data_IF_056795461135
#
_entry.id   IF_056795461135
#
_cell.length_a   1.000
_cell.length_b   1.000
_cell.length_c   1.000
_cell.angle_alpha   90.00
_cell.angle_beta   90.00
_cell.angle_gamma   90.00
#
_symmetry.space_group_name_H-M   'P 1'
#
loop_
_entity.id
_entity.type
_entity.pdbx_description
1 polymer ?
#
# COMPACT_ATOMS: atom_id res chain seq x y z
N UNK A 1 7.88 -24.08 4.45
CA UNK A 1 6.61 -22.79 4.72
C UNK A 1 5.17 -22.86 4.56
N UNK A 2 4.96 -24.67 4.43
CA UNK A 2 3.96 -24.64 3.45
C UNK A 2 2.55 -24.42 3.95
N UNK A 3 2.36 -23.66 5.25
CA UNK A 3 1.25 -23.35 5.40
C UNK A 3 0.43 -22.15 5.96
N UNK A 4 1.53 -21.23 4.86
CA UNK A 4 1.22 -19.89 4.40
C UNK A 4 0.93 -19.32 3.34
N UNK A 5 -0.28 -18.40 2.67
CA UNK A 5 -0.86 -17.75 1.95
C UNK A 5 -0.35 -16.27 2.21
N UNK A 6 0.69 -16.11 1.19
CA UNK A 6 0.75 -14.10 0.84
C UNK A 6 -0.06 -13.89 -0.19
N UNK A 7 -0.93 -12.67 -0.03
CA UNK A 7 -1.62 -11.89 -0.41
C UNK A 7 -2.14 -12.30 -1.88
N UNK A 8 -2.72 -13.58 -1.66
CA UNK A 8 -3.95 -14.59 -2.47
C UNK A 8 -4.81 -13.60 -3.36
N UNK A 9 -4.30 -14.21 -4.68
CA UNK A 9 -5.70 -13.77 -5.71
C UNK A 9 -7.29 -14.60 -5.94
N UNK A 10 -7.26 -15.26 -5.08
CA UNK A 10 -8.19 -16.21 -5.10
C UNK A 10 -8.45 -16.92 -3.81
N UNK A 11 -9.69 -17.84 -3.51
CA UNK A 11 -10.32 -18.59 -2.41
C UNK A 11 -9.75 -19.68 -2.57
N UNK A 12 -9.08 -20.70 -3.39
CA UNK A 12 -8.43 -21.76 -3.88
C UNK A 12 -6.89 -21.80 -3.06
N UNK A 13 -6.62 -20.19 -3.28
CA UNK A 13 -4.82 -20.53 -2.67
C UNK A 13 -4.90 -20.51 -1.18
N UNK A 14 -6.27 -19.87 -0.44
CA UNK A 14 -6.49 -19.98 1.31
C UNK A 14 -6.81 -21.12 2.00
N UNK A 15 -6.96 -22.21 0.63
CA UNK A 15 -7.53 -23.70 0.98
C UNK A 15 -6.46 -24.68 1.68
N UNK A 16 -6.66 -25.05 2.26
CA UNK A 16 -5.65 -25.75 3.75
C UNK A 16 -4.67 -25.26 4.31
N UNK A 17 -4.81 -23.73 4.16
CA UNK A 17 -3.27 -22.90 5.10
C UNK A 17 -3.71 -22.41 5.85
N UNK A 18 -2.92 -22.27 6.90
CA UNK A 18 -3.45 -22.15 8.75
C UNK A 18 -3.07 -20.30 8.54
N UNK A 19 -2.52 -19.84 7.90
CA UNK A 19 -2.18 -18.37 7.94
C UNK A 19 -2.12 -17.82 6.45
N UNK A 20 -3.11 -16.83 6.55
CA UNK A 20 -2.95 -15.95 5.31
C UNK A 20 -2.35 -14.06 5.67
N UNK A 21 -1.39 -14.00 4.81
CA UNK A 21 -1.02 -12.18 5.42
C UNK A 21 -1.17 -11.62 3.40
N UNK A 22 -1.79 -10.36 4.10
CA UNK A 22 -2.82 -9.29 3.19
C UNK A 22 -1.56 -8.11 3.71
N UNK A 23 -0.59 -7.81 2.65
CA UNK A 23 0.29 -6.89 2.67
C UNK A 23 -0.47 -5.49 1.98
N UNK A 24 -0.72 -5.74 0.98
CA UNK A 24 -1.96 -4.30 0.36
C UNK A 24 -3.09 -4.58 0.57
N UNK A 25 -4.23 -3.44 0.63
CA UNK A 25 -5.44 -3.20 0.17
C UNK A 25 -5.66 -3.15 -1.16
N UNK A 26 -6.09 -4.17 -1.55
CA UNK A 26 -6.15 -4.47 -2.82
C UNK A 26 -7.70 -5.20 -3.11
N UNK A 27 -7.91 -4.85 -4.36
CA UNK A 27 -9.70 -5.78 -4.67
C UNK A 27 -9.85 -6.69 -4.22
N UNK A 28 -9.05 -8.16 -4.62
CA UNK A 28 -9.01 -9.09 -3.89
C UNK A 28 -8.81 -9.14 -2.60
N UNK A 29 -8.19 -8.32 -2.08
CA UNK A 29 -8.16 -8.64 -0.61
C UNK A 29 -9.74 -8.43 -0.21
N UNK A 30 -10.48 -7.49 -0.44
CA UNK A 30 -12.03 -6.68 -0.06
C UNK A 30 -12.92 -8.12 -0.49
N UNK A 31 -12.75 -8.50 -1.97
CA UNK A 31 -14.06 -9.59 -2.11
C UNK A 31 -13.13 -11.35 -1.54
N UNK A 32 -11.66 -11.27 -1.02
CA UNK A 32 -11.61 -12.30 -0.63
C UNK A 32 -11.89 -12.72 1.16
N UNK A 33 -12.11 -11.51 1.71
CA UNK A 33 -12.71 -11.40 3.05
C UNK A 33 -13.78 -12.01 3.45
N UNK A 34 -14.90 -12.03 3.24
CA UNK A 34 -16.24 -12.71 3.13
C UNK A 34 -16.29 -14.18 2.80
N UNK A 35 -15.47 -14.66 2.88
CA UNK A 35 -14.80 -16.05 2.14
C UNK A 35 -13.80 -17.15 2.80
N UNK A 36 -13.43 -15.97 3.72
CA UNK A 36 -11.84 -16.17 4.31
C UNK A 36 -12.48 -18.20 5.22
N UNK A 37 -11.66 -18.85 5.12
CA UNK A 37 -11.98 -20.30 5.56
C UNK A 37 -11.71 -19.87 7.25
N UNK A 38 -12.60 -20.57 8.05
CA UNK A 38 -12.77 -20.29 9.41
C UNK A 38 -11.52 -21.09 10.64
N UNK A 39 -10.74 -21.70 9.45
CA UNK A 39 -9.41 -22.46 10.37
C UNK A 39 -8.60 -21.38 9.62
N UNK A 40 -8.19 -20.54 9.19
CA UNK A 40 -7.15 -20.14 8.63
C UNK A 40 -7.47 -18.74 9.41
N UNK A 41 -5.98 -18.02 9.99
CA UNK A 41 -6.14 -16.87 10.62
C UNK A 41 -5.48 -16.10 9.27
N UNK A 42 -6.33 -14.72 9.24
CA UNK A 42 -5.86 -14.00 8.10
C UNK A 42 -4.92 -12.88 8.93
N UNK A 43 -3.99 -12.15 8.29
CA UNK A 43 -3.38 -10.74 9.01
C UNK A 43 -3.24 -9.80 8.18
N UNK A 44 -3.56 -8.44 8.28
CA UNK A 44 -3.07 -7.47 7.66
C UNK A 44 -2.95 -6.21 8.48
N UNK A 45 -2.20 -5.15 8.13
CA UNK A 45 -1.53 -4.24 9.06
C UNK A 45 -2.67 -3.29 9.46
N UNK A 46 -2.37 -2.85 10.74
CA UNK A 46 -3.44 -1.94 11.37
C UNK A 46 -4.21 -0.59 10.65
N UNK A 47 -3.62 -0.15 10.12
CA UNK A 47 -3.37 1.08 9.01
C UNK A 47 -4.82 0.12 7.45
N UNK A 48 -4.23 -0.87 7.13
CA UNK A 48 -4.90 -1.34 6.53
C UNK A 48 -6.60 -1.81 6.92
N UNK A 49 -6.86 -2.59 7.98
CA UNK A 49 -7.59 -2.63 8.65
C UNK A 49 -8.67 -1.68 9.07
N UNK A 50 -8.16 -0.37 9.28
CA UNK A 50 -8.91 1.08 9.74
C UNK A 50 -9.64 1.71 8.08
N UNK A 51 -8.34 1.21 7.35
CA UNK A 51 -8.95 2.12 5.82
C UNK A 51 -9.91 1.27 5.46
N UNK A 52 -10.07 -0.30 5.10
CA UNK A 52 -11.37 -1.50 4.89
C UNK A 52 -12.48 -0.66 5.97
N UNK A 53 -12.08 -0.59 7.26
CA UNK A 53 -13.82 0.15 8.11
C UNK A 53 -14.21 1.12 7.12
N UNK A 54 -13.17 2.02 7.23
CA UNK A 54 -13.57 3.82 6.62
C UNK A 54 -14.08 3.91 5.00
N UNK A 55 -13.40 2.61 4.21
CA UNK A 55 -14.35 2.24 2.77
C UNK A 55 -15.33 1.47 3.00
N UNK A 56 -15.61 0.29 4.07
CA UNK A 56 -17.03 -0.43 4.03
C UNK A 56 -18.18 0.59 4.62
N UNK A 57 -17.66 1.38 5.81
CA UNK A 57 -18.59 2.75 6.28
C UNK A 57 -19.06 3.42 4.96
N UNK A 58 -18.18 3.90 4.41
CA UNK A 58 -19.02 5.30 3.52
C UNK A 58 -18.64 5.09 1.97
N UNK A 59 -18.41 3.52 1.83
CA UNK A 59 -18.70 3.17 0.22
C UNK A 59 -19.89 2.47 0.63
N UNK A 60 -20.50 1.69 1.02
CA UNK A 60 -21.57 1.03 1.53
C UNK A 60 -20.62 -0.43 0.71
N UNK A 61 -19.66 -1.27 1.06
CA UNK A 61 -19.41 -2.60 0.73
C UNK A 61 -19.97 -3.60 1.06
N UNK A 62 -20.45 -3.55 2.47
CA UNK A 62 -21.15 -4.65 2.93
C UNK A 62 -20.97 -5.71 3.83
N UNK A 63 -19.12 -4.90 4.02
CA UNK A 63 -17.94 -6.48 4.48
C UNK A 63 -18.56 -6.59 6.19
N UNK A 64 -18.83 -7.57 6.19
CA UNK A 64 -18.50 -8.52 7.69
C UNK A 64 -17.15 -8.62 7.97
N UNK A 65 -16.48 -8.12 8.53
CA UNK A 65 -15.25 -8.49 9.14
C UNK A 65 -15.35 -9.96 9.76
N UNK A 66 -14.14 -10.60 9.57
CA UNK A 66 -14.14 -11.92 9.68
C UNK A 66 -13.55 -12.35 11.13
N UNK A 67 -13.69 -12.79 12.27
CA UNK A 67 -13.34 -12.87 13.44
C UNK A 67 -12.11 -13.17 13.27
N UNK A 68 -11.26 -13.94 12.50
CA UNK A 68 -10.09 -15.10 12.29
C UNK A 68 -8.98 -13.75 11.89
N UNK A 69 -9.76 -12.11 11.40
CA UNK A 69 -8.68 -11.10 10.74
C UNK A 69 -8.28 -10.62 11.69
N UNK A 70 -6.58 -10.79 11.82
CA UNK A 70 -5.86 -10.36 12.94
C UNK A 70 -5.06 -9.20 12.56
N UNK A 71 -4.70 -8.25 13.36
CA UNK A 71 -3.46 -7.08 13.15
C UNK A 71 -2.22 -7.71 13.04
N UNK A 72 -1.67 -7.30 11.76
CA UNK A 72 -0.14 -7.84 12.00
C UNK A 72 0.69 -6.23 12.51
N UNK A 73 1.22 -6.26 13.42
CA UNK A 73 1.73 -5.31 13.70
C UNK A 73 3.98 -5.17 13.35
N UNK A 74 3.61 -3.49 12.83
CA UNK A 74 5.20 -3.01 12.43
C UNK A 74 5.88 -3.47 13.87
N UNK A 75 7.40 -3.98 13.01
CA UNK A 75 8.28 -3.51 13.84
C UNK A 75 8.54 -5.01 14.80
N UNK A 76 7.69 -5.76 15.24
CA UNK A 76 7.46 -6.65 16.34
C UNK A 76 7.30 -8.29 16.01
N UNK A 77 8.52 -8.97 16.16
CA UNK A 77 7.73 -10.14 15.62
C UNK A 77 6.94 -11.09 16.02
N UNK A 78 5.69 -11.47 14.83
CA UNK A 78 4.90 -12.67 15.57
C UNK A 78 5.10 -14.04 14.99
N UNK A 79 4.78 -14.67 16.53
CA UNK A 79 5.36 -15.87 16.47
C UNK A 79 4.20 -17.26 15.95
N UNK A 80 4.68 -17.90 15.36
CA UNK A 80 3.03 -19.17 14.55
C UNK A 80 3.57 -20.12 14.54
N UNK A 81 3.54 -20.94 15.81
CA UNK A 81 4.21 -21.97 16.26
C UNK A 81 5.72 -22.33 15.59
N UNK A 82 6.09 -23.32 14.29
CA UNK A 82 7.45 -22.94 13.49
C UNK A 82 7.88 -21.58 12.75
N UNK A 83 7.33 -20.66 12.85
CA UNK A 83 7.16 -19.47 12.15
C UNK A 83 7.11 -17.97 12.46
N UNK A 84 8.23 -17.24 12.33
CA UNK A 84 8.27 -16.23 13.06
C UNK A 84 8.11 -14.99 11.68
N UNK A 85 6.96 -14.14 11.73
CA UNK A 85 6.40 -13.09 10.81
C UNK A 85 7.06 -11.68 11.27
N UNK A 86 7.76 -10.80 10.73
CA UNK A 86 8.03 -9.64 11.32
C UNK A 86 8.08 -8.91 9.96
N UNK A 87 6.82 -7.98 9.99
CA UNK A 87 6.34 -6.63 9.18
C UNK A 87 7.25 -5.36 9.04
N UNK A 88 7.51 -4.70 8.02
CA UNK A 88 7.92 -3.60 7.60
C UNK A 88 6.77 -2.80 7.21
N UNK A 89 7.07 -1.39 7.67
CA UNK A 89 5.97 -0.24 6.42
C UNK A 89 6.66 0.10 5.45
N UNK A 90 6.01 -0.83 4.45
CA UNK A 90 6.29 -0.50 2.72
C UNK A 90 6.19 1.50 2.70
N UNK A 91 6.62 1.59 1.47
CA UNK A 91 6.17 2.93 0.78
C UNK A 91 5.97 3.27 -0.75
N UNK A 92 5.54 2.04 -1.20
CA UNK A 92 4.78 2.09 -2.49
C UNK A 92 3.67 2.36 -3.04
N UNK A 93 3.33 3.60 -2.66
CA UNK A 93 2.27 4.19 -2.81
C UNK A 93 0.46 3.56 -2.62
N UNK A 94 1.13 2.40 -1.58
CA UNK A 94 -0.36 2.24 -0.90
C UNK A 94 -0.43 2.15 0.48
N UNK A 95 -1.23 2.91 1.28
CA UNK A 95 -1.34 3.01 2.52
C UNK A 95 -1.51 2.12 3.70
N UNK A 96 -0.59 1.71 4.46
CA UNK A 96 -0.58 0.69 4.99
C UNK A 96 0.11 -0.61 4.76
N UNK A 97 0.55 -0.38 3.68
CA UNK A 97 1.52 -1.39 2.92
C UNK A 97 2.85 -1.83 4.02
N UNK A 98 2.73 -3.30 3.46
CA UNK A 98 4.33 -4.05 4.26
C UNK A 98 5.34 -4.41 3.38
N UNK A 99 6.24 -4.78 4.12
CA UNK A 99 7.00 -5.89 3.06
C UNK A 99 7.06 -6.86 4.46
N UNK A 100 7.50 -8.21 4.28
CA UNK A 100 7.66 -8.97 5.73
C UNK A 100 8.63 -9.71 5.61
N UNK A 101 9.80 -10.28 6.88
CA UNK A 101 10.06 -11.18 6.80
C UNK A 101 9.77 -12.11 7.48
N UNK A 102 9.85 -13.27 6.89
CA UNK A 102 9.06 -15.02 7.14
C UNK A 102 10.41 -15.41 7.67
N UNK A 103 10.72 -16.23 9.02
CA UNK A 103 11.53 -17.08 9.56
C UNK A 103 11.52 -18.15 10.48
N UNK A 104 11.77 -19.13 10.07
CA UNK A 104 12.08 -20.35 10.66
C UNK A 104 13.48 -21.00 11.11
N UNK A 105 13.41 -22.16 11.32
CA UNK A 105 14.91 -23.04 12.38
C UNK A 105 15.68 -22.59 11.37
N UNK A 106 15.13 -22.84 9.68
CA UNK A 106 15.97 -23.55 8.29
C UNK A 106 16.52 -22.17 7.99
N UNK A 107 15.36 -20.91 7.32
CA UNK A 107 15.72 -19.95 6.63
C UNK A 107 15.16 -18.93 6.84
N UNK A 108 15.32 -17.89 6.30
CA UNK A 108 14.81 -16.86 6.64
C UNK A 108 14.60 -16.13 4.84
N UNK A 109 13.29 -15.44 4.79
CA UNK A 109 13.04 -15.05 3.32
C UNK A 109 12.22 -13.63 3.79
N UNK A 110 12.22 -12.83 2.89
CA UNK A 110 12.30 -11.49 2.67
C UNK A 110 10.60 -12.21 1.23
N UNK A 111 9.76 -11.44 1.61
CA UNK A 111 8.70 -10.84 0.50
C UNK A 111 8.50 -9.45 1.05
N UNK A 112 8.37 -8.72 -0.48
CA UNK A 112 7.54 -7.42 -1.29
C UNK A 112 6.98 -8.01 -2.31
N UNK A 113 5.61 -7.88 -2.10
CA UNK A 113 5.08 -7.60 -3.60
C UNK A 113 5.14 -6.76 -4.02
N UNK A 114 5.44 -4.95 -3.60
CA UNK A 114 5.36 -4.11 -4.42
C UNK A 114 6.70 -3.62 -3.68
N UNK A 115 7.81 -2.71 -4.65
CA UNK A 115 8.51 -1.98 -4.51
C UNK A 115 8.65 -0.71 -5.09
N UNK A 116 9.07 0.34 -4.65
CA UNK A 116 8.88 1.72 -5.36
C UNK A 116 10.30 2.49 -4.32
N UNK A 117 11.04 2.99 -5.12
CA UNK A 117 12.32 4.01 -4.71
C UNK A 117 12.09 5.17 -4.71
N UNK A 118 10.54 5.40 -4.68
CA UNK A 118 10.50 7.35 -4.92
C UNK A 118 8.92 7.49 -4.17
N UNK A 119 8.53 6.70 -2.85
CA UNK A 119 7.57 6.87 -2.21
C UNK A 119 7.74 8.02 -1.28
N UNK A 120 6.49 8.48 -0.92
CA UNK A 120 6.11 9.91 -0.23
C UNK A 120 7.64 9.62 1.09
N UNK A 121 8.12 8.31 1.75
CA UNK A 121 8.50 8.38 3.16
C UNK A 121 9.85 7.84 2.90
N UNK A 122 11.09 7.89 2.00
CA UNK A 122 12.20 7.59 1.63
C UNK A 122 12.59 6.96 2.81
N UNK A 123 12.94 7.47 4.04
CA UNK A 123 12.86 6.74 5.24
C UNK A 123 12.37 5.40 5.64
N UNK A 124 11.49 5.00 5.29
CA UNK A 124 10.44 3.54 5.42
C UNK A 124 11.37 2.50 4.34
N UNK A 125 11.17 3.00 3.25
CA UNK A 125 12.06 2.51 2.22
C UNK A 125 13.62 2.01 2.35
N UNK A 126 14.00 2.80 3.02
CA UNK A 126 15.50 3.25 3.16
C UNK A 126 15.67 1.77 4.44
N UNK A 127 14.49 1.88 5.88
CA UNK A 127 14.75 1.36 7.15
C UNK A 127 14.57 -0.84 6.52
N UNK A 128 13.53 -0.51 5.73
CA UNK A 128 13.11 -2.40 5.46
C UNK A 128 13.87 -2.71 4.34
N UNK A 129 14.49 -2.25 3.38
CA UNK A 129 15.99 -2.62 2.22
C UNK A 129 17.10 -2.81 3.78
N UNK A 130 17.19 -2.20 4.42
CA UNK A 130 18.62 -2.17 5.95
C UNK A 130 18.13 -3.37 6.27
N UNK A 131 17.23 -3.84 6.77
CA UNK A 131 16.21 -4.74 7.84
C UNK A 131 16.75 -5.85 7.05
N UNK A 132 16.33 -5.93 5.72
CA UNK A 132 16.64 -7.30 4.94
C UNK A 132 18.04 -7.43 4.59
N UNK A 133 18.95 -6.96 4.38
CA UNK A 133 20.07 -7.10 4.30
C UNK A 133 20.82 -7.32 5.49
N UNK A 134 20.81 -6.97 6.79
CA UNK A 134 20.87 -7.14 7.82
C UNK A 134 20.88 -8.91 8.40
N UNK A 135 19.75 -9.37 7.55
CA UNK A 135 19.13 -11.01 7.86
C UNK A 135 19.95 -12.02 6.75
N UNK A 136 20.52 -11.29 6.15
CA UNK A 136 21.40 -12.81 5.19
C UNK A 136 20.54 -13.84 4.83
N UNK A 137 19.39 -13.13 3.97
CA UNK A 137 18.02 -13.61 3.27
C UNK A 137 18.86 -15.13 2.73
N UNK A 138 17.46 -15.88 2.93
CA UNK A 138 18.11 -17.32 1.95
C UNK A 138 17.49 -16.71 0.98
N UNK A 139 15.89 -16.23 0.33
CA UNK A 139 15.47 -15.92 -0.85
C UNK A 139 14.67 -14.50 -0.39
N UNK A 140 14.77 -13.48 -1.42
CA UNK A 140 13.55 -12.28 -1.58
C UNK A 140 12.49 -13.21 -2.66
N UNK A 141 11.35 -12.83 -2.47
CA UNK A 141 10.30 -13.06 -2.86
C UNK A 141 9.94 -11.67 -3.57
N UNK A 142 9.48 -11.53 -4.87
CA UNK A 142 9.07 -10.27 -5.34
C UNK A 142 8.00 -10.29 -6.38
N UNK A 143 7.00 -9.34 -6.21
CA UNK A 143 5.89 -9.57 -7.05
C UNK A 143 6.15 -9.29 -8.45
N UNK A 144 5.31 -10.56 -9.17
CA UNK A 144 5.62 -10.35 -10.79
C UNK A 144 4.95 -9.28 -11.25
N UNK A 145 4.21 -8.07 -10.85
CA UNK A 145 3.56 -7.32 -10.89
C UNK A 145 5.60 -6.13 -11.24
N UNK A 146 5.97 -6.24 -10.75
CA UNK A 146 7.23 -5.92 -11.01
C UNK A 146 7.87 -5.90 -12.05
N UNK A 147 8.01 -6.95 -12.37
CA UNK A 147 8.72 -7.17 -13.63
C UNK A 147 7.79 -6.96 -14.53
N UNK A 148 6.47 -7.47 -15.08
CA UNK A 148 5.81 -7.13 -16.13
C UNK A 148 4.87 -5.67 -16.39
N UNK A 149 4.63 -5.05 -15.22
CA UNK A 149 4.17 -3.49 -15.26
C UNK A 149 5.19 -2.46 -15.05
N UNK A 150 5.42 -1.50 -16.17
CA UNK A 150 6.37 -0.33 -16.21
C UNK A 150 5.42 0.80 -15.06
N UNK A 151 4.69 0.31 -15.14
CA UNK A 151 3.84 1.49 -14.88
C UNK A 151 3.04 1.58 -13.20
N UNK A 152 4.23 1.37 -12.61
CA UNK A 152 3.59 1.82 -11.15
C UNK A 152 2.98 3.24 -10.97
N UNK A 153 2.04 3.97 -10.72
CA UNK A 153 2.08 5.08 -11.03
C UNK A 153 1.73 5.81 -9.44
N UNK A 154 2.86 6.33 -8.71
CA UNK A 154 3.33 7.20 -7.68
C UNK A 154 2.47 8.87 -8.16
N UNK A 155 2.10 9.41 -7.59
CA UNK A 155 2.44 10.89 -7.82
C UNK A 155 3.63 11.48 -7.45
N UNK A 156 4.13 12.49 -8.93
CA UNK A 156 5.37 13.02 -8.53
C UNK A 156 5.04 14.49 -8.13
N UNK A 157 5.05 14.32 -6.89
CA UNK A 157 4.47 15.45 -6.16
C UNK A 157 5.68 17.30 -6.30
N UNK A 158 6.80 16.55 -6.96
CA UNK A 158 7.85 18.04 -7.30
C UNK A 158 6.99 18.22 -8.48
N UNK A 159 6.60 17.01 -9.46
CA UNK A 159 6.04 17.76 -10.62
C UNK A 159 5.16 18.70 -10.55
N UNK A 160 3.73 17.91 -9.68
CA UNK A 160 2.82 18.47 -9.10
C UNK A 160 2.99 19.98 -8.31
N UNK A 161 4.10 19.82 -7.54
CA UNK A 161 4.40 21.53 -6.77
C UNK A 161 4.96 22.30 -8.02
N UNK A 162 5.30 22.32 -9.18
CA UNK A 162 5.76 22.98 -10.27
C UNK A 162 4.46 23.08 -10.85
N UNK A 163 3.86 22.35 -11.26
CA UNK A 163 2.41 23.06 -12.28
C UNK A 163 1.60 23.76 -11.05
N UNK A 164 1.56 23.47 -10.06
CA UNK A 164 0.47 24.22 -8.94
C UNK A 164 1.34 26.13 -9.09
N UNK A 165 2.53 26.10 -9.23
CA UNK A 165 3.34 27.28 -8.74
C UNK A 165 3.29 28.01 -10.16
N UNK A 166 2.98 27.65 -11.51
CA UNK A 166 2.70 28.15 -12.64
C UNK A 166 1.35 28.05 -13.31
N UNK A 167 0.23 27.63 -12.03
CA UNK A 167 -1.33 27.94 -12.83
C UNK A 167 -1.15 28.85 -12.35
N UNK A 168 -2.08 29.97 -13.16
CA UNK A 168 -2.61 31.17 -13.79
C UNK A 168 -3.58 31.37 -12.59
N UNK A 169 -4.14 32.41 -12.29
CA UNK A 169 -5.01 33.08 -11.16
C UNK A 169 -6.16 32.62 -11.38
N UNK A 170 -6.84 31.51 -11.02
CA UNK A 170 -8.91 31.10 -11.77
C UNK A 170 -8.67 29.99 -12.65
N UNK A 171 -7.42 29.51 -12.98
CA UNK A 171 -7.27 28.24 -13.49
C UNK A 171 -7.29 27.03 -12.76
N UNK A 172 -8.40 26.08 -13.19
CA UNK A 172 -8.16 25.16 -12.30
C UNK A 172 -7.85 23.81 -13.02
N UNK A 173 -7.33 22.68 -12.55
CA UNK A 173 -6.88 21.05 -12.85
C UNK A 173 -6.73 20.54 -11.98
N UNK A 174 -7.47 19.55 -12.82
CA UNK A 174 -7.96 17.96 -12.48
C UNK A 174 -6.85 16.94 -12.41
N UNK A 175 -6.95 16.15 -11.11
CA UNK A 175 -6.41 15.67 -10.61
C UNK A 175 -6.88 14.59 -10.10
N UNK A 176 -6.73 12.98 -10.59
CA UNK A 176 -7.41 11.77 -9.62
C UNK A 176 -6.16 11.79 -8.24
N UNK A 177 -6.94 10.90 -7.21
CA UNK A 177 -6.18 10.10 -6.46
C UNK A 177 -7.16 9.06 -5.92
N UNK A 178 -6.38 7.85 -5.62
CA UNK A 178 -6.77 6.98 -5.05
C UNK A 178 -7.40 7.10 -3.48
N UNK A 179 -8.55 6.48 -2.84
CA UNK A 179 -9.42 6.60 -1.85
C UNK A 179 -8.72 6.08 -0.83
N UNK A 180 -7.63 4.47 -1.53
CA UNK A 180 -6.53 4.01 -0.65
C UNK A 180 -5.47 4.62 -0.53
N UNK A 181 -5.44 5.87 -0.39
CA UNK A 181 -3.96 6.47 -0.15
C UNK A 181 -4.42 7.92 0.66
N UNK A 182 -4.34 7.93 1.86
CA UNK A 182 -5.23 8.97 2.33
C UNK A 182 -3.95 10.30 2.56
N UNK A 183 -3.00 9.54 2.74
CA UNK A 183 -1.23 10.17 2.72
C UNK A 183 -1.21 11.02 1.60
N UNK A 184 -1.29 10.65 0.33
CA UNK A 184 -1.08 11.74 -0.93
C UNK A 184 -1.94 12.76 -0.91
N UNK A 185 -3.08 12.02 -0.29
CA UNK A 185 -4.27 13.37 -0.47
C UNK A 185 -4.02 14.59 0.98
N UNK A 186 -3.55 14.23 1.74
CA UNK A 186 -2.84 15.08 2.53
C UNK A 186 -1.80 15.84 2.09
N UNK A 187 -0.71 15.10 1.41
CA UNK A 187 0.12 16.19 0.37
C UNK A 187 -0.27 16.42 0.22
N UNK A 188 -0.73 16.73 -1.08
CA UNK A 188 -1.52 17.37 -1.84
C UNK A 188 -1.92 18.43 -1.29
N UNK A 189 -2.89 18.63 -0.60
CA UNK A 189 -4.09 19.31 0.54
C UNK A 189 -2.61 20.76 0.36
N UNK A 190 -1.97 19.88 1.38
CA UNK A 190 -0.36 20.87 1.77
C UNK A 190 0.33 21.54 0.79
N UNK A 191 0.62 21.07 -0.25
CA UNK A 191 1.10 21.69 -1.65
C UNK A 191 0.09 22.55 -2.27
N UNK A 192 -1.11 22.25 -2.17
CA UNK A 192 -2.06 23.53 -2.47
C UNK A 192 -1.95 24.63 -1.78
N UNK A 193 -2.12 24.38 -0.48
CA UNK A 193 -2.33 25.39 0.66
C UNK A 193 -0.63 26.27 0.38
N UNK A 194 0.36 25.81 0.21
CA UNK A 194 1.37 26.39 -0.09
C UNK A 194 1.96 27.06 -0.94
N UNK A 195 0.73 26.97 -1.73
CA UNK A 195 0.83 27.69 -3.67
C UNK A 195 -0.13 28.71 -3.59
N UNK A 196 -0.73 28.51 -2.34
CA UNK A 196 -1.92 29.74 -2.40
C UNK A 196 -3.00 28.83 -3.36
N UNK A 197 -3.47 27.83 -3.12
CA UNK A 197 -4.30 27.09 -4.19
C UNK A 197 -5.41 26.39 -3.36
N UNK A 198 -6.09 26.03 -3.74
CA UNK A 198 -6.87 25.33 -3.29
C UNK A 198 -7.60 23.95 -3.27
N UNK A 199 -7.19 22.84 -3.17
CA UNK A 199 -7.68 21.50 -3.09
C UNK A 199 -9.08 21.73 -2.57
N UNK A 200 -10.22 20.49 -3.89
CA UNK A 200 -11.25 20.59 -3.83
C UNK A 200 -11.37 18.77 -3.55
N UNK A 201 -12.40 18.19 -2.84
CA UNK A 201 -12.21 16.90 -2.74
C UNK A 201 -13.94 16.55 -2.85
N UNK A 202 -14.08 15.38 -3.20
CA UNK A 202 -15.22 14.64 -3.30
C UNK A 202 -15.79 14.73 -1.78
N UNK A 203 -16.61 14.59 -0.93
CA UNK A 203 -17.09 14.41 0.09
C UNK A 203 -17.00 12.54 0.69
N UNK A 204 -16.65 11.86 -0.30
CA UNK A 204 -16.33 10.53 0.52
C UNK A 204 -14.36 10.48 0.77
N UNK A 205 -13.89 10.97 -0.43
CA UNK A 205 -12.28 11.79 -0.17
C UNK A 205 -11.91 12.15 1.25
N UNK A 206 -12.69 13.68 1.59
CA UNK A 206 -12.60 14.09 2.52
C UNK A 206 -13.01 13.46 3.78
N UNK A 207 -14.04 12.50 3.89
CA UNK A 207 -14.40 11.95 5.02
C UNK A 207 -13.21 11.08 4.96
N UNK A 208 -12.64 10.24 3.86
CA UNK A 208 -11.43 9.35 4.14
C UNK A 208 -10.47 9.78 4.75
N UNK A 209 -9.94 10.76 3.72
CA UNK A 209 -8.77 11.86 4.57
C UNK A 209 -9.05 12.09 5.91
N UNK A 210 -10.14 13.22 6.52
CA UNK A 210 -10.25 13.27 7.96
C UNK A 210 -10.29 12.16 8.87
N UNK A 211 -10.12 11.51 8.55
CA UNK A 211 -10.68 10.03 9.47
C UNK A 211 -9.41 9.42 9.78
N UNK A 212 -8.23 9.92 8.81
CA UNK A 212 -6.85 9.46 9.65
C UNK A 212 -6.08 10.60 9.81
N UNK A 213 -6.48 12.17 9.38
CA UNK A 213 -5.89 13.17 9.60
C UNK A 213 -6.66 14.18 9.83
N UNK A 214 -7.31 14.36 10.97
CA UNK A 214 -8.64 15.23 11.81
C UNK A 214 -8.26 16.23 12.03
N UNK A 215 -7.12 16.62 12.37
CA UNK A 215 -6.39 18.41 12.22
C UNK A 215 -6.17 19.02 10.94
N UNK A 216 -6.39 17.78 10.05
CA UNK A 216 -6.08 18.76 8.39
C UNK A 216 -7.48 19.65 7.76
N UNK A 217 -7.28 20.27 7.26
CA UNK A 217 -8.70 21.25 6.79
C UNK A 217 -8.61 20.34 5.70
N UNK A 218 -9.59 19.96 5.02
CA UNK A 218 -10.12 19.44 3.47
C UNK A 218 -11.57 20.18 3.09
N UNK A 219 -11.58 20.91 2.32
CA UNK A 219 -12.52 21.18 1.73
C UNK A 219 -13.41 20.58 0.67
N UNK A 220 -14.85 20.80 0.65
CA UNK A 220 -15.41 19.73 -0.58
C UNK A 220 -16.08 20.79 -1.31
N UNK A 221 -15.72 20.19 -2.84
CA UNK A 221 -16.11 21.01 -4.10
C UNK A 221 -17.59 20.52 -4.25
N UNK A 222 -18.45 21.04 -4.86
CA UNK A 222 -19.95 20.46 -5.53
C UNK A 222 -19.23 19.27 -6.48
N UNK A 223 -20.48 18.81 -7.18
CA UNK A 223 -19.93 17.76 -7.93
C UNK A 223 -19.57 18.57 -9.31
N UNK A 224 -19.42 19.36 -9.67
CA UNK A 224 -19.28 19.97 -10.82
C UNK A 224 -17.54 20.81 -10.84
N UNK A 225 -17.15 20.75 -10.14
CA UNK A 225 -15.55 21.14 -9.32
C UNK A 225 -14.49 20.11 -8.95
N UNK A 226 -14.91 18.50 -8.68
CA UNK A 226 -14.69 17.64 -8.16
C UNK A 226 -13.80 16.69 -9.17
N UNK A 227 -12.54 16.58 -8.73
CA UNK A 227 -11.36 15.45 -8.68
C UNK A 227 -12.48 14.16 -8.04
N UNK A 228 -13.25 13.51 -9.52
CA UNK A 228 -13.78 12.06 -9.57
C UNK A 228 -12.75 11.35 -9.54
N UNK A 229 -12.45 10.61 -8.06
CA UNK A 229 -11.86 9.67 -8.16
C UNK A 229 -12.96 8.46 -7.87
N UNK A 230 -12.91 7.76 -9.30
CA UNK A 230 -13.38 6.29 -9.38
C UNK A 230 -12.42 5.39 -8.88
N UNK A 231 -12.75 4.35 -8.05
CA UNK A 231 -12.59 3.67 -7.42
C UNK A 231 -11.40 2.30 -8.68
N UNK A 232 -12.15 3.07 -9.88
CA UNK A 232 -11.66 1.95 -11.27
C UNK A 232 -11.08 2.76 -11.83
N UNK A 233 -10.84 3.83 -11.79
CA UNK A 233 -9.85 4.18 -13.05
C UNK A 233 -7.89 4.98 -12.28
N UNK A 234 -7.23 4.43 -13.16
CA UNK A 234 -6.00 4.21 -13.28
C UNK A 234 -5.79 5.97 -13.46
N UNK A 235 -4.62 6.41 -12.80
CA UNK A 235 -4.29 8.00 -12.76
C UNK A 235 -3.78 8.28 -14.08
N UNK A 236 -3.64 9.38 -14.77
CA UNK A 236 -3.13 10.33 -15.59
C UNK A 236 -1.69 11.44 -14.77
N UNK A 237 -1.85 11.17 -13.68
CA UNK A 237 -0.84 11.94 -12.88
C UNK A 237 0.19 11.21 -13.37
N UNK A 238 1.32 11.91 -14.10
CA UNK A 238 2.72 11.70 -14.72
C UNK A 238 3.13 11.27 -13.37
N UNK A 239 3.73 10.20 -13.19
CA UNK A 239 4.44 9.46 -12.25
C UNK A 239 5.23 8.51 -13.07
N UNK A 240 6.98 8.38 -12.21
CA UNK A 240 7.99 8.12 -12.52
C UNK A 240 7.45 6.51 -12.82
N UNK A 241 7.94 6.06 -13.64
CA UNK A 241 7.89 4.28 -13.93
C UNK A 241 9.07 3.84 -13.28
N UNK A 242 9.21 3.01 -12.49
CA UNK A 242 10.46 2.02 -11.96
C UNK A 242 11.13 1.47 -13.54
N UNK A 243 12.44 1.46 -13.37
CA UNK A 243 13.26 1.14 -14.24
C UNK A 243 13.84 -0.13 -13.55
N UNK A 244 13.85 -1.21 -14.25
CA UNK A 244 14.30 -2.51 -14.79
C UNK A 244 15.87 -2.52 -13.53
N UNK A 245 16.32 -1.48 -13.54
CA UNK A 245 17.55 -0.95 -12.62
C UNK A 245 17.23 -1.16 -11.41
N UNK A 246 16.02 -0.18 -10.91
CA UNK A 246 16.21 -0.20 -9.45
C UNK A 246 15.75 -1.20 -8.81
N UNK A 247 15.16 -2.23 -9.42
CA UNK A 247 14.92 -3.75 -8.74
C UNK A 247 16.14 -4.04 -8.91
N UNK A 248 17.10 -4.00 -9.69
CA UNK A 248 18.44 -4.78 -9.68
C UNK A 248 19.59 -4.18 -8.72
N UNK A 249 19.57 -2.48 -8.62
CA UNK A 249 19.45 -2.27 -7.50
C UNK A 249 19.46 -2.23 -5.77
N UNK A 250 17.78 -2.76 -5.78
CA UNK A 250 17.23 -3.19 -4.58
C UNK A 250 17.96 -4.76 -4.24
N UNK A 251 18.03 -5.68 -5.34
CA UNK A 251 18.45 -6.83 -5.00
C UNK A 251 19.71 -7.11 -4.92
N UNK A 252 20.95 -5.77 -5.26
CA UNK A 252 22.42 -6.33 -4.51
C UNK A 252 22.30 -5.39 -3.57
N UNK A 253 21.45 -4.46 -3.25
CA UNK A 253 21.30 -3.84 -1.91
C UNK A 253 21.20 -4.90 -0.58
N UNK A 254 20.10 -6.14 -0.96
CA UNK A 254 19.52 -6.64 0.39
C UNK A 254 20.49 -8.43 0.16
N UNK A 255 21.38 -8.04 -0.79
CA UNK A 255 22.17 -9.34 -1.03
C UNK A 255 21.79 -11.07 -0.89
N UNK A 256 20.24 -11.07 -1.32
CA UNK A 256 19.72 -12.21 -1.22
C UNK A 256 20.36 -13.30 -1.99
N UNK A 257 20.70 -15.03 -0.89
CA UNK A 257 21.06 -16.20 -2.12
C UNK A 257 20.09 -16.68 -3.11
N UNK A 258 18.90 -16.02 -2.83
CA UNK A 258 17.89 -16.85 -4.36
C UNK A 258 16.51 -15.55 -4.18
N UNK A 259 16.46 -15.02 -5.66
CA UNK A 259 15.50 -14.38 -6.06
C UNK A 259 14.14 -14.90 -6.66
N UNK A 260 12.97 -14.81 -6.52
CA UNK A 260 11.93 -15.76 -7.25
C UNK A 260 10.96 -14.43 -7.38
N UNK A 261 9.25 -14.85 -8.22
CA UNK A 261 8.82 -13.99 -8.57
C UNK A 261 7.25 -14.68 -8.05
N UNK A 262 6.71 -13.75 -7.49
CA UNK A 262 5.31 -14.41 -7.42
C UNK A 262 4.31 -13.74 -7.67
#
# INVERSE_FOLDING_TARGET
MENICLDPTNASEMHEKDHVFFTHLTTELIHLLPVLPEKCTAFTTQEIYKLLQKLNRYCGLGLDFPKNLKILPYDYPLNLKNLCVTAKASDDGWFGACVLLLEDENEKIGYAKRFVAHGLHKKRIKKWKQFFRDQSLSALILGKDLVENKDSLLPDFKKIAKELENLEEGAAVSTSFSLYDPESLTKLNDLCQKTGHRLLLTPLQANIAKSFFPFDDFETGTDSDVLIADLRQTFDVVCETQSPSEIDDLIKIIDPKEVSYC
#
